data_IF_800821159695
#
_entry.id   IF_800821159695
#
_cell.length_a   1.000
_cell.length_b   1.000
_cell.length_c   1.000
_cell.angle_alpha   90.00
_cell.angle_beta   90.00
_cell.angle_gamma   90.00
#
_symmetry.space_group_name_H-M   'P 1'
#
loop_
_entity.id
_entity.type
_entity.pdbx_description
1 polymer ?
#
# COMPACT_ATOMS: atom_id res chain seq x y z
N UNK A 1 26.86 107.83 34.51
CA UNK A 1 27.87 107.96 33.35
C UNK A 1 28.61 107.10 32.90
N UNK A 2 29.41 106.59 31.93
CA UNK A 2 29.73 105.44 31.37
C UNK A 2 28.96 104.34 31.13
N UNK A 3 28.87 103.68 30.01
CA UNK A 3 29.00 103.44 28.78
C UNK A 3 29.86 102.18 28.83
N UNK A 4 30.26 101.21 28.31
CA UNK A 4 29.03 100.99 26.67
C UNK A 4 29.36 99.19 26.70
N UNK A 5 28.74 98.87 25.42
CA UNK A 5 29.00 97.57 24.78
C UNK A 5 28.47 96.15 24.77
N UNK A 6 26.92 95.81 24.33
CA UNK A 6 26.78 94.45 24.39
C UNK A 6 27.63 93.98 23.59
N UNK A 7 28.11 92.37 23.81
CA UNK A 7 29.17 91.37 22.83
C UNK A 7 28.10 90.30 22.29
N UNK A 8 28.25 90.51 21.07
CA UNK A 8 27.60 89.77 20.43
C UNK A 8 28.40 88.45 20.44
N UNK A 9 27.58 86.82 20.48
CA UNK A 9 28.27 85.64 20.84
C UNK A 9 27.73 85.06 18.92
N UNK A 10 28.76 85.55 18.35
CA UNK A 10 28.41 84.79 16.68
C UNK A 10 28.33 82.85 16.98
N UNK A 11 27.43 82.38 16.61
CA UNK A 11 27.38 81.04 16.63
C UNK A 11 28.12 81.07 15.24
N UNK A 12 29.64 80.53 15.26
CA UNK A 12 30.00 79.81 13.78
C UNK A 12 30.07 78.16 14.17
N UNK A 13 29.21 78.06 13.11
CA UNK A 13 28.96 76.83 12.23
C UNK A 13 30.31 76.34 12.04
N UNK A 14 30.39 75.60 12.63
CA UNK A 14 31.90 74.23 12.39
C UNK A 14 30.91 73.50 11.28
N UNK A 15 31.05 73.76 9.94
CA UNK A 15 30.53 73.07 8.83
C UNK A 15 32.40 72.17 8.66
N UNK A 16 31.92 71.10 8.86
CA UNK A 16 32.92 69.92 9.16
C UNK A 16 33.26 69.93 7.53
N UNK A 17 34.11 70.01 7.02
CA UNK A 17 34.44 69.48 5.61
C UNK A 17 34.59 68.19 5.19
N UNK A 18 34.15 68.22 4.49
CA UNK A 18 33.64 66.45 4.17
C UNK A 18 35.11 66.60 2.85
N UNK A 19 36.28 66.01 3.84
CA UNK A 19 37.47 65.31 2.96
C UNK A 19 36.73 64.43 1.96
N UNK A 20 37.10 64.32 0.57
CA UNK A 20 36.58 64.08 -0.68
C UNK A 20 37.47 62.31 -0.30
N UNK A 21 36.81 61.24 -0.72
CA UNK A 21 37.08 59.98 -0.89
C UNK A 21 38.31 60.12 -1.91
N UNK A 22 39.41 58.74 -1.67
CA UNK A 22 40.64 58.95 -2.54
C UNK A 22 40.09 57.86 -3.53
N UNK A 23 40.83 57.51 -4.80
CA UNK A 23 40.28 56.90 -5.72
C UNK A 23 40.62 55.14 -4.69
N UNK A 24 41.56 55.08 -4.40
CA UNK A 24 42.25 54.19 -3.30
C UNK A 24 41.05 53.74 -2.35
N UNK A 25 40.76 54.51 -1.62
CA UNK A 25 39.63 54.60 -0.71
C UNK A 25 38.17 53.39 -1.65
N UNK A 26 37.70 54.24 -3.15
CA UNK A 26 37.06 53.45 -3.58
C UNK A 26 37.00 52.06 -4.02
N UNK A 27 38.42 51.83 -4.65
CA UNK A 27 39.17 50.54 -5.15
C UNK A 27 38.79 49.09 -3.95
N UNK A 28 38.72 49.89 -2.44
CA UNK A 28 39.12 49.06 -1.50
C UNK A 28 37.70 48.93 -1.23
N UNK A 29 36.67 50.03 -1.11
CA UNK A 29 35.09 49.44 -1.11
C UNK A 29 34.66 48.05 -2.09
N UNK A 30 35.19 48.87 -3.19
CA UNK A 30 34.86 47.80 -3.98
C UNK A 30 35.04 46.41 -4.33
N UNK A 31 36.01 45.85 -3.66
CA UNK A 31 36.81 44.83 -3.63
C UNK A 31 36.22 43.89 -2.45
N UNK A 32 36.24 44.68 -1.09
CA UNK A 32 35.45 44.05 -0.09
C UNK A 32 34.24 43.74 -0.51
N UNK A 33 33.48 44.63 -1.31
CA UNK A 33 32.18 44.62 -1.50
C UNK A 33 31.68 43.33 -2.23
N UNK A 34 32.51 43.26 -3.10
CA UNK A 34 32.23 42.23 -3.95
C UNK A 34 32.95 40.95 -3.26
N UNK A 35 33.68 40.83 -2.14
CA UNK A 35 33.67 39.60 -1.82
C UNK A 35 32.79 39.10 -0.26
N UNK A 36 32.07 40.21 0.04
CA UNK A 36 31.34 40.05 0.66
C UNK A 36 30.06 39.40 0.04
N UNK A 37 29.45 39.86 -1.04
CA UNK A 37 28.31 39.38 -2.03
C UNK A 37 28.65 37.75 -2.21
N UNK A 38 30.19 37.45 -2.95
CA UNK A 38 30.57 36.46 -3.29
C UNK A 38 30.39 35.01 -1.95
N UNK A 39 31.03 35.74 -0.64
CA UNK A 39 30.75 34.49 0.46
C UNK A 39 29.54 34.61 0.87
N UNK A 40 28.15 36.05 0.81
CA UNK A 40 27.50 35.63 1.40
C UNK A 40 26.10 34.74 0.22
N UNK A 41 26.36 34.69 -1.20
CA UNK A 41 25.63 34.09 -1.79
C UNK A 41 26.40 32.39 -2.17
N UNK A 42 27.34 32.11 -1.73
CA UNK A 42 27.68 30.85 -1.37
C UNK A 42 27.27 30.23 -0.53
N UNK A 43 27.27 30.84 0.79
CA UNK A 43 25.73 30.41 1.35
C UNK A 43 24.41 30.33 1.50
N UNK A 44 23.93 31.19 0.67
CA UNK A 44 22.62 31.50 0.49
C UNK A 44 22.62 29.54 -0.61
N UNK A 45 23.05 29.45 -1.24
CA UNK A 45 23.24 28.32 -2.07
C UNK A 45 23.49 27.22 -1.17
N UNK A 46 24.68 27.46 -0.15
CA UNK A 46 24.58 26.19 0.30
C UNK A 46 23.29 25.77 1.17
N UNK A 47 23.04 26.80 2.18
CA UNK A 47 21.83 26.65 2.62
C UNK A 47 20.64 26.34 1.73
N UNK A 48 20.48 26.60 1.25
CA UNK A 48 19.30 26.20 -0.17
C UNK A 48 19.39 24.77 -0.50
N UNK A 49 20.89 23.98 -0.73
CA UNK A 49 20.96 23.07 -0.80
C UNK A 49 21.06 21.52 0.32
N UNK A 50 21.30 21.90 1.52
CA UNK A 50 21.06 21.99 2.75
C UNK A 50 19.93 21.68 3.09
N UNK A 51 18.78 22.94 2.59
CA UNK A 51 17.02 22.82 3.13
C UNK A 51 16.73 22.01 1.65
N UNK A 52 17.17 21.70 0.80
CA UNK A 52 16.51 20.89 -0.13
C UNK A 52 16.62 19.24 0.06
N UNK A 53 17.96 18.96 0.66
CA UNK A 53 18.26 17.66 1.15
C UNK A 53 17.66 17.37 2.50
N UNK A 54 17.64 18.20 3.61
CA UNK A 54 17.08 17.60 4.49
C UNK A 54 15.29 17.20 4.41
N UNK A 55 14.90 18.47 3.67
CA UNK A 55 13.56 18.30 3.59
C UNK A 55 12.90 16.92 2.68
N UNK A 56 14.27 16.24 1.68
CA UNK A 56 14.17 15.07 1.17
C UNK A 56 13.83 13.88 1.67
N UNK A 57 15.32 13.91 2.94
CA UNK A 57 15.33 12.92 3.73
C UNK A 57 14.19 13.09 4.84
N UNK A 58 13.00 13.94 5.18
CA UNK A 58 12.40 14.26 5.81
C UNK A 58 10.94 13.22 5.08
N UNK A 59 11.18 13.40 3.79
CA UNK A 59 10.12 12.83 3.13
C UNK A 59 10.55 11.09 3.06
N UNK A 60 11.53 11.28 3.34
CA UNK A 60 11.89 9.57 2.91
C UNK A 60 11.62 8.99 3.65
N UNK A 61 12.00 9.52 5.14
CA UNK A 61 11.74 9.04 6.75
C UNK A 61 10.52 8.57 6.75
N UNK A 62 9.36 9.90 6.71
CA UNK A 62 7.68 10.08 6.51
C UNK A 62 7.16 9.14 5.67
N UNK A 63 7.48 8.64 4.62
CA UNK A 63 7.40 7.84 3.35
C UNK A 63 7.36 6.36 3.81
N UNK A 64 8.86 6.19 4.56
CA UNK A 64 8.90 4.50 5.04
C UNK A 64 8.48 4.13 5.84
N UNK A 65 8.02 5.77 7.30
CA UNK A 65 6.96 5.04 7.76
C UNK A 65 5.52 4.27 8.16
N UNK A 66 5.19 5.26 6.81
CA UNK A 66 3.37 5.16 6.32
C UNK A 66 3.67 3.69 5.41
N UNK A 67 5.24 3.37 4.66
CA UNK A 67 4.99 2.20 4.01
C UNK A 67 4.81 0.69 4.87
N UNK A 68 5.74 1.05 6.20
CA UNK A 68 6.16 -0.11 7.13
C UNK A 68 4.71 0.04 7.63
N UNK A 69 3.78 0.57 8.16
CA UNK A 69 2.41 1.26 8.57
C UNK A 69 1.38 0.48 8.32
N UNK A 70 1.29 0.08 6.60
CA UNK A 70 0.53 -0.50 5.61
C UNK A 70 0.91 -1.59 5.37
N UNK A 71 1.71 -2.17 5.50
CA UNK A 71 2.59 -3.52 5.44
C UNK A 71 1.94 -4.07 6.75
N UNK A 72 2.64 -3.96 8.01
CA UNK A 72 2.55 -4.31 9.19
C UNK A 72 1.11 -4.66 9.69
N UNK A 73 0.25 -3.88 9.35
CA UNK A 73 -1.16 -4.43 9.91
C UNK A 73 -1.78 -5.08 8.72
N UNK A 74 -1.18 -5.65 7.57
CA UNK A 74 -1.80 -6.44 6.45
C UNK A 74 -1.44 -7.94 7.25
N UNK A 75 0.09 -7.71 7.36
CA UNK A 75 0.92 -8.58 7.48
C UNK A 75 0.30 -9.50 9.03
N UNK A 76 -0.32 -8.37 9.75
CA UNK A 76 -0.78 -9.22 10.59
C UNK A 76 -2.43 -9.67 11.12
N UNK A 77 -2.85 -9.28 9.92
CA UNK A 77 -4.08 -10.26 10.07
C UNK A 77 -4.04 -11.49 8.99
N UNK A 78 -2.77 -11.18 8.42
CA UNK A 78 -2.36 -12.83 7.07
C UNK A 78 -3.18 -13.90 7.50
N UNK A 79 -3.45 -14.40 6.62
CA UNK A 79 -4.17 -15.94 7.09
C UNK A 79 -5.58 -16.16 8.46
N UNK A 80 -6.28 -14.73 8.58
CA UNK A 80 -7.35 -14.91 9.27
C UNK A 80 -8.10 -15.62 8.84
N UNK A 81 -9.03 -16.32 8.92
CA UNK A 81 -10.17 -17.17 8.33
C UNK A 81 -11.47 -17.50 9.89
N UNK A 82 -11.53 -16.72 10.43
CA UNK A 82 -12.02 -16.15 11.41
C UNK A 82 -12.12 -17.01 12.71
N UNK A 83 -13.10 -17.61 13.46
CA UNK A 83 -12.85 -18.45 14.67
C UNK A 83 -12.25 -19.63 14.61
N UNK A 84 -11.99 -20.25 13.08
CA UNK A 84 -11.43 -21.39 13.01
C UNK A 84 -9.53 -20.98 13.17
N UNK A 85 -8.95 -21.52 14.07
CA UNK A 85 -7.39 -21.29 14.40
C UNK A 85 -6.66 -21.50 13.30
N UNK A 86 -6.66 -22.12 12.33
CA UNK A 86 -5.93 -22.57 11.63
C UNK A 86 -7.05 -23.68 10.66
N UNK A 87 -7.59 -23.66 9.35
CA UNK A 87 -8.08 -24.06 8.16
C UNK A 87 -6.92 -24.76 7.60
N UNK A 88 -7.27 -25.92 7.38
CA UNK A 88 -6.78 -26.41 6.28
C UNK A 88 -7.21 -26.15 4.66
N UNK A 89 -5.77 -25.99 3.96
CA UNK A 89 -6.42 -25.78 2.49
C UNK A 89 -7.24 -27.15 1.43
N UNK A 90 -7.51 -27.98 2.28
CA UNK A 90 -8.74 -29.03 2.31
C UNK A 90 -9.89 -29.09 2.69
N UNK A 91 -10.34 -27.83 3.84
CA UNK A 91 -11.58 -27.64 4.76
C UNK A 91 -11.79 -26.36 3.99
N UNK A 92 -10.95 -25.84 2.82
CA UNK A 92 -12.10 -24.74 1.57
C UNK A 92 -11.96 -24.92 1.01
N UNK A 93 -13.58 -24.28 0.35
CA UNK A 93 -14.03 -24.57 -0.69
C UNK A 93 -13.98 -23.49 -1.11
N UNK A 94 -13.39 -23.05 -2.16
CA UNK A 94 -13.49 -21.59 -3.28
C UNK A 94 -14.26 -21.83 -4.79
N UNK A 95 -15.13 -21.26 -4.73
CA UNK A 95 -16.06 -21.59 -5.92
C UNK A 95 -16.12 -20.13 -6.91
N UNK A 96 -15.62 -18.98 -6.59
CA UNK A 96 -15.45 -18.14 -7.20
C UNK A 96 -14.74 -18.43 -8.42
N UNK A 97 -15.49 -17.66 -9.62
CA UNK A 97 -15.04 -18.63 -11.49
C UNK A 97 -13.85 -17.31 -11.62
N UNK A 98 -13.77 -16.13 -11.81
CA UNK A 98 -12.60 -15.41 -12.97
C UNK A 98 -11.89 -14.80 -12.52
N UNK A 99 -11.94 -14.99 -10.67
CA UNK A 99 -11.01 -13.92 -9.91
C UNK A 99 -10.04 -14.97 -8.79
N UNK A 100 -9.94 -16.50 -9.62
CA UNK A 100 -9.28 -17.37 -8.40
C UNK A 100 -8.22 -17.06 -7.52
N UNK A 101 -7.36 -16.39 -8.41
CA UNK A 101 -5.82 -15.98 -7.61
C UNK A 101 -6.17 -14.98 -6.56
N UNK A 102 -6.51 -13.53 -6.64
CA UNK A 102 -7.25 -12.57 -5.53
C UNK A 102 -7.59 -13.46 -4.33
N UNK A 103 -8.67 -14.38 -5.21
CA UNK A 103 -9.38 -14.99 -3.66
C UNK A 103 -9.07 -16.36 -3.24
N UNK A 104 -8.06 -16.76 -3.72
CA UNK A 104 -7.22 -18.25 -3.18
C UNK A 104 -7.25 -18.29 -1.80
N UNK A 105 -7.70 -19.02 -1.34
CA UNK A 105 -6.88 -19.47 0.23
C UNK A 105 -5.61 -20.09 0.45
N UNK A 106 -5.02 -19.77 0.97
CA UNK A 106 -3.53 -20.18 1.93
C UNK A 106 -3.76 -20.09 3.17
N UNK A 107 -2.73 -21.01 3.47
CA UNK A 107 -2.79 -21.27 4.70
C UNK A 107 -1.70 -19.97 5.78
N UNK A 108 -1.16 -19.49 4.94
CA UNK A 108 -0.12 -18.67 5.81
C UNK A 108 -1.08 -17.07 5.32
N UNK A 109 -2.12 -17.33 4.56
CA UNK A 109 -2.43 -15.69 4.34
C UNK A 109 -1.65 -15.10 3.46
N UNK A 110 -0.05 -15.17 3.07
CA UNK A 110 0.92 -14.53 2.90
C UNK A 110 1.46 -15.26 1.20
N UNK A 111 1.67 -14.41 0.31
CA UNK A 111 2.52 -14.93 -0.90
C UNK A 111 3.89 -13.83 -0.63
N UNK A 112 4.79 -13.88 -1.18
CA UNK A 112 5.86 -13.55 -1.82
C UNK A 112 6.49 -14.01 -3.30
N UNK A 113 6.58 -12.66 -4.35
CA UNK A 113 7.12 -13.11 -5.70
C UNK A 113 7.79 -12.12 -6.21
N UNK A 114 9.10 -12.78 -6.15
CA UNK A 114 9.93 -11.52 -6.66
C UNK A 114 10.17 -11.70 -8.24
N UNK A 115 10.59 -10.62 -8.71
CA UNK A 115 10.50 -9.90 -10.00
C UNK A 115 11.94 -9.45 -10.09
N UNK A 116 12.30 -10.82 -11.47
CA UNK A 116 13.90 -10.94 -11.39
C UNK A 116 14.32 -9.54 -12.48
N UNK A 117 13.35 -9.50 -13.71
CA UNK A 117 13.37 -8.30 -14.44
C UNK A 117 14.45 -8.44 -15.51
N UNK A 118 14.76 -9.57 -15.93
CA UNK A 118 15.93 -10.25 -17.05
C UNK A 118 15.23 -10.69 -17.89
N UNK A 119 13.90 -10.49 -18.61
CA UNK A 119 13.44 -11.06 -19.86
C UNK A 119 12.18 -10.60 -20.19
N UNK A 120 12.55 -9.23 -20.28
CA UNK A 120 10.50 -7.67 -20.86
C UNK A 120 9.49 -8.21 -20.62
N UNK A 121 9.04 -7.62 -21.53
CA UNK A 121 7.22 -7.85 -20.95
C UNK A 121 7.01 -8.79 -20.87
N UNK A 122 7.64 -10.13 -20.41
CA UNK A 122 6.76 -11.16 -20.11
C UNK A 122 6.53 -11.64 -18.60
N UNK A 123 5.60 -12.34 -18.43
CA UNK A 123 5.34 -12.54 -16.82
C UNK A 123 6.20 -14.40 -16.51
N UNK A 124 7.19 -14.46 -17.39
CA UNK A 124 8.73 -15.49 -16.69
C UNK A 124 9.41 -15.14 -15.85
N UNK A 125 9.72 -13.92 -15.60
CA UNK A 125 10.70 -13.47 -15.13
C UNK A 125 10.58 -13.25 -13.15
N UNK A 126 9.11 -13.93 -12.63
CA UNK A 126 8.79 -14.19 -11.80
C UNK A 126 9.44 -15.01 -11.13
N UNK A 127 9.87 -15.30 -9.99
CA UNK A 127 10.00 -16.16 -8.84
C UNK A 127 9.80 -16.01 -7.30
N UNK A 128 8.68 -16.89 -7.52
CA UNK A 128 8.06 -17.98 -7.79
C UNK A 128 7.19 -18.04 -9.22
N UNK A 129 6.99 -18.80 -10.21
CA UNK A 129 6.32 -17.89 -11.21
C UNK A 129 4.78 -17.57 -11.06
N UNK A 130 4.96 -16.08 -11.72
CA UNK A 130 3.36 -15.67 -11.19
C UNK A 130 2.20 -17.26 -12.28
N UNK A 131 0.89 -16.72 -11.32
CA UNK A 131 -0.21 -17.63 -11.82
C UNK A 131 0.16 -16.89 -13.81
N UNK A 132 0.22 -18.32 -14.48
CA UNK A 132 0.06 -17.75 -15.80
C UNK A 132 -1.50 -17.60 -17.33
N UNK A 133 -1.40 -16.22 -17.09
CA UNK A 133 -2.53 -15.47 -17.72
C UNK A 133 -2.45 -16.26 -19.01
N UNK A 134 -2.11 -17.18 -19.80
CA UNK A 134 -1.94 -17.33 -21.03
C UNK A 134 -3.00 -18.31 -21.83
N UNK A 135 -3.55 -19.24 -21.11
CA UNK A 135 -5.41 -19.92 -21.28
C UNK A 135 -6.30 -19.24 -21.07
N UNK A 136 -6.35 -18.37 -19.69
CA UNK A 136 -7.90 -18.12 -19.50
C UNK A 136 -8.05 -16.46 -20.78
N UNK A 137 -8.67 -16.18 -20.88
CA UNK A 137 -9.36 -14.85 -21.95
C UNK A 137 -8.97 -13.94 -20.26
N UNK A 138 -8.80 -12.59 -20.98
CA UNK A 138 -9.12 -11.27 -19.75
C UNK A 138 -9.20 -11.98 -18.04
N UNK A 139 -8.35 -11.83 -16.93
CA UNK A 139 -9.37 -11.69 -15.83
C UNK A 139 -8.21 -12.24 -14.97
N UNK A 140 -7.46 -13.15 -14.52
CA UNK A 140 -6.67 -13.81 -13.90
C UNK A 140 -5.33 -14.17 -13.29
N UNK A 141 -4.50 -13.03 -13.65
CA UNK A 141 -3.21 -12.33 -12.64
C UNK A 141 -3.51 -11.07 -11.80
N UNK A 142 -2.24 -10.87 -11.30
CA UNK A 142 -2.45 -9.53 -10.81
C UNK A 142 -2.26 -8.84 -10.98
N UNK A 143 -1.29 -8.95 -12.24
CA UNK A 143 -0.53 -7.38 -12.66
C UNK A 143 -0.31 -7.53 -14.05
N UNK A 144 -0.45 -6.42 -15.07
CA UNK A 144 -0.58 -6.37 -16.27
C UNK A 144 0.94 -6.42 -16.54
N UNK A 145 1.59 -6.31 -17.94
CA UNK A 145 2.97 -6.89 -18.09
C UNK A 145 3.26 -4.96 -17.90
N UNK A 146 4.98 -4.74 -17.29
CA UNK A 146 5.09 -3.52 -17.61
C UNK A 146 4.69 -3.21 -15.70
N UNK A 147 3.58 -3.36 -15.45
CA UNK A 147 3.02 -2.72 -13.86
C UNK A 147 3.86 -2.55 -13.12
N UNK A 148 4.85 -3.55 -12.42
CA UNK A 148 6.03 -3.61 -11.82
C UNK A 148 7.07 -3.06 -12.35
N UNK A 149 7.52 -2.37 -11.43
CA UNK A 149 9.02 -2.32 -11.37
C UNK A 149 10.33 -3.12 -10.85
N UNK A 150 11.44 -3.60 -12.25
CA UNK A 150 12.12 -4.36 -12.02
C UNK A 150 13.08 -4.60 -11.08
N UNK A 151 13.06 -5.98 -10.60
CA UNK A 151 14.13 -6.18 -9.60
C UNK A 151 13.84 -5.79 -8.40
N UNK A 152 12.02 -5.63 -8.03
CA UNK A 152 11.46 -5.44 -6.44
C UNK A 152 10.62 -6.58 -6.03
N UNK A 153 10.47 -6.96 -5.17
CA UNK A 153 9.66 -8.01 -4.71
C UNK A 153 8.08 -7.62 -4.44
N UNK A 154 6.96 -8.47 -4.59
CA UNK A 154 5.63 -7.57 -4.36
C UNK A 154 4.88 -8.99 -3.52
N UNK A 155 3.98 -8.22 -2.83
CA UNK A 155 3.81 -9.05 -1.44
C UNK A 155 2.03 -8.96 -1.76
N UNK A 156 1.77 -10.29 -1.28
CA UNK A 156 0.62 -10.57 -1.34
C UNK A 156 -0.20 -10.92 0.26
N UNK A 157 -1.08 -10.41 0.83
CA UNK A 157 -1.93 -10.63 1.87
C UNK A 157 -3.58 -10.96 1.19
N UNK A 158 -3.80 -11.69 2.09
CA UNK A 158 -5.13 -12.40 2.01
C UNK A 158 -5.67 -13.00 3.46
N UNK A 159 -7.21 -12.20 3.59
CA UNK A 159 -7.58 -12.93 4.98
C UNK A 159 -9.24 -12.06 5.01
N UNK A 160 -9.86 -12.70 6.21
CA UNK A 160 -11.00 -12.98 6.99
C UNK A 160 -11.03 -11.48 7.38
N UNK A 161 -12.26 -10.48 7.65
CA UNK A 161 -12.87 -9.24 8.02
C UNK A 161 -13.79 -9.82 8.49
N UNK A 162 -13.75 -10.16 10.16
CA UNK A 162 -15.53 -10.40 11.01
C UNK A 162 -16.08 -8.86 10.21
N UNK A 163 -17.40 -9.82 10.01
CA UNK A 163 -18.60 -8.58 9.39
C UNK A 163 -19.81 -8.98 10.41
N UNK A 164 -20.54 -8.05 11.38
CA UNK A 164 -21.28 -8.67 12.48
C UNK A 164 -22.90 -8.98 11.60
N UNK A 165 -22.87 -9.91 10.82
CA UNK A 165 -24.16 -10.74 9.90
C UNK A 165 -24.25 -12.01 10.52
N UNK A 166 -25.41 -12.25 11.23
CA UNK A 166 -25.68 -13.59 11.62
C UNK A 166 -26.64 -14.44 10.45
N UNK A 167 -26.30 -15.88 10.20
CA UNK A 167 -27.37 -16.69 9.43
C UNK A 167 -28.74 -16.63 9.86
N UNK A 168 -29.76 -16.02 9.55
CA UNK A 168 -31.12 -16.78 9.68
C UNK A 168 -31.90 -17.90 9.51
N UNK A 169 -31.23 -18.43 8.50
CA UNK A 169 -31.82 -20.53 8.09
C UNK A 169 -30.18 -20.96 8.04
N UNK A 170 -30.51 -22.29 7.99
CA UNK A 170 -29.24 -23.29 7.73
C UNK A 170 -29.10 -23.24 6.01
N UNK A 171 -27.83 -22.99 5.63
CA UNK A 171 -27.67 -22.79 4.22
C UNK A 171 -27.39 -24.27 3.74
N UNK A 172 -28.81 -24.88 3.14
CA UNK A 172 -29.21 -26.09 2.78
C UNK A 172 -28.72 -26.68 2.04
N UNK A 173 -27.34 -26.39 1.69
CA UNK A 173 -26.73 -26.63 0.05
C UNK A 173 -27.33 -25.95 -1.20
N UNK A 174 -28.38 -24.97 -0.98
CA UNK A 174 -29.32 -24.01 -1.76
C UNK A 174 -28.70 -23.00 -2.69
N UNK A 175 -29.50 -22.14 -3.37
CA UNK A 175 -28.74 -21.64 -4.16
C UNK A 175 -28.21 -19.64 -3.27
N UNK A 176 -29.22 -19.42 -2.02
CA UNK A 176 -28.59 -19.03 -1.33
C UNK A 176 -28.42 -18.69 0.19
N UNK A 177 -27.49 -17.95 0.32
CA UNK A 177 -27.07 -17.82 2.10
C UNK A 177 -28.16 -16.40 2.61
N UNK A 178 -28.94 -16.80 4.36
CA UNK A 178 -30.14 -15.80 3.92
C UNK A 178 -29.65 -15.32 5.74
N UNK A 179 -29.24 -14.13 5.79
CA UNK A 179 -29.00 -13.89 6.50
C UNK A 179 -29.33 -12.37 7.42
N UNK A 180 -29.52 -12.12 8.88
CA UNK A 180 -30.40 -11.30 9.27
C UNK A 180 -29.81 -9.84 8.85
N UNK A 181 -31.13 -8.80 8.80
CA UNK A 181 -30.83 -7.14 8.35
C UNK A 181 -30.36 -6.64 9.46
N UNK A 182 -29.51 -6.40 9.93
CA UNK A 182 -29.20 -5.61 11.56
C UNK A 182 -28.90 -3.76 10.74
N UNK A 183 -28.95 -2.64 11.55
CA UNK A 183 -28.68 -1.60 11.37
C UNK A 183 -26.88 -1.62 10.17
N UNK A 184 -26.17 -2.60 11.09
CA UNK A 184 -24.77 -2.68 10.55
C UNK A 184 -24.58 -3.62 9.55
N UNK A 185 -25.38 -4.46 8.87
CA UNK A 185 -25.35 -5.24 7.66
C UNK A 185 -26.39 -4.05 6.55
N UNK A 186 -27.11 -3.55 6.75
CA UNK A 186 -27.84 -2.80 5.62
C UNK A 186 -27.05 -2.01 4.73
N UNK A 187 -27.25 -2.01 3.64
CA UNK A 187 -26.16 -1.33 2.65
C UNK A 187 -24.42 -1.98 2.66
N UNK A 188 -24.19 -2.81 3.74
CA UNK A 188 -22.90 -3.27 3.65
C UNK A 188 -21.88 -3.78 2.57
N UNK A 189 -23.32 -4.57 1.88
CA UNK A 189 -22.91 -5.88 1.04
C UNK A 189 -23.52 -5.43 -0.35
N UNK A 190 -22.87 -5.75 -1.10
CA UNK A 190 -23.12 -5.26 -2.70
C UNK A 190 -22.62 -6.18 -3.45
N UNK A 191 -23.69 -6.72 -4.97
CA UNK A 191 -23.27 -7.50 -5.97
C UNK A 191 -21.55 -7.64 -6.37
N UNK A 192 -21.27 -8.58 -6.36
CA UNK A 192 -19.87 -9.23 -6.88
C UNK A 192 -18.94 -8.88 -5.44
N UNK A 193 -19.37 -8.79 -3.50
CA UNK A 193 -18.63 -8.54 -2.86
C UNK A 193 -18.32 -10.48 -2.20
N UNK A 194 -16.81 -10.43 -2.26
CA UNK A 194 -16.45 -12.00 -2.19
C UNK A 194 -16.59 -11.96 -0.65
N UNK A 195 -17.78 -12.81 -0.13
CA UNK A 195 -17.59 -13.70 1.70
C UNK A 195 -16.67 -15.02 1.76
N UNK A 196 -16.53 -14.91 2.60
CA UNK A 196 -16.22 -16.28 3.32
C UNK A 196 -17.10 -16.28 4.18
N UNK A 197 -17.82 -18.01 4.06
CA UNK A 197 -18.28 -18.32 5.49
C UNK A 197 -17.56 -19.17 6.53
N UNK A 198 -17.73 -19.48 6.99
CA UNK A 198 -16.67 -20.34 8.46
C UNK A 198 -17.85 -20.96 9.75
N UNK A 199 -17.61 -22.46 9.79
CA UNK A 199 -18.40 -22.79 11.05
C UNK A 199 -17.00 -23.26 11.96
N UNK A 200 -15.36 -22.98 11.67
CA UNK A 200 -14.74 -23.01 12.44
C UNK A 200 -13.96 -24.26 12.13
N UNK A 201 -14.65 -25.45 11.23
CA UNK A 201 -14.05 -26.37 10.59
C UNK A 201 -13.83 -26.53 9.06
N UNK A 202 -14.61 -25.70 8.71
CA UNK A 202 -15.06 -25.69 6.88
C UNK A 202 -15.54 -24.21 7.07
N UNK A 203 -14.73 -23.80 5.52
CA UNK A 203 -15.25 -22.75 5.03
C UNK A 203 -14.98 -22.45 3.40
N UNK A 204 -16.65 -21.99 3.39
CA UNK A 204 -16.83 -21.85 1.62
C UNK A 204 -16.49 -20.25 1.16
N UNK A 205 -15.63 -19.68 0.13
CA UNK A 205 -15.44 -18.77 -0.34
C UNK A 205 -16.61 -18.52 -1.80
N UNK A 206 -17.09 -17.23 -1.83
CA UNK A 206 -18.28 -17.03 -2.94
C UNK A 206 -18.34 -15.56 -2.99
N UNK A 207 -18.71 -15.31 -4.50
CA UNK A 207 -19.12 -14.12 -4.54
C UNK A 207 -20.83 -13.72 -4.58
N UNK A 208 -21.36 -12.44 -3.93
CA UNK A 208 -22.86 -12.41 -4.36
C UNK A 208 -23.32 -12.16 -5.67
N UNK A 209 -23.90 -12.77 -5.60
CA UNK A 209 -23.90 -13.09 -7.67
C UNK A 209 -25.39 -11.80 -7.61
N UNK A 210 -26.23 -11.65 -6.63
CA UNK A 210 -27.34 -10.98 -6.50
C UNK A 210 -27.15 -9.11 -6.41
N UNK A 211 -28.39 -7.91 -6.73
CA UNK A 211 -28.11 -7.26 -5.67
C UNK A 211 -28.71 -7.60 -4.73
N UNK A 212 -28.08 -6.99 -3.52
CA UNK A 212 -28.23 -7.16 -2.22
C UNK A 212 -29.58 -6.27 -1.61
N UNK A 213 -30.56 -6.92 -1.27
CA UNK A 213 -32.07 -5.91 -0.93
C UNK A 213 -32.48 -6.80 -0.11
N UNK A 214 -33.23 -5.99 1.43
CA UNK A 214 -33.45 -6.19 2.50
C UNK A 214 -34.35 -6.80 2.30
N UNK A 215 -35.78 -7.70 2.46
CA UNK A 215 -36.99 -8.65 2.42
C UNK A 215 -37.47 -9.15 4.07
N UNK A 216 -38.30 -8.22 4.33
CA UNK A 216 -38.48 -8.67 5.59
C UNK A 216 -37.15 -8.27 6.60
N UNK A 217 -37.28 -9.26 7.85
CA UNK A 217 -35.82 -8.76 8.26
C UNK A 217 -34.61 -9.87 8.04
N UNK A 218 -34.60 -10.31 7.07
CA UNK A 218 -33.53 -11.12 5.94
C UNK A 218 -32.79 -10.09 5.16
N UNK A 219 -31.53 -10.25 4.85
CA UNK A 219 -30.61 -10.21 3.49
C UNK A 219 -30.49 -11.30 2.90
N UNK A 220 -30.26 -11.65 1.69
CA UNK A 220 -30.18 -12.84 0.59
C UNK A 220 -29.06 -12.68 0.12
N UNK A 221 -28.01 -13.38 0.01
CA UNK A 221 -26.86 -13.94 -0.73
C UNK A 221 -26.73 -15.17 -1.54
N UNK A 222 -26.83 -14.41 -2.69
CA UNK A 222 -27.19 -16.04 -4.06
C UNK A 222 -25.88 -15.79 -4.76
N UNK A 223 -25.20 -16.98 -4.33
CA UNK A 223 -23.97 -17.43 -5.12
C UNK A 223 -24.52 -18.20 -6.17
N UNK A 224 -24.95 -17.34 -7.40
CA UNK A 224 -25.36 -18.07 -9.06
C UNK A 224 -23.96 -18.78 -9.53
N UNK A 225 -24.63 -19.76 -10.39
CA UNK A 225 -23.44 -20.14 -11.43
C UNK A 225 -22.72 -18.71 -12.54
N UNK A 226 -23.14 -17.64 -12.42
CA UNK A 226 -22.68 -16.80 -12.90
C UNK A 226 -21.47 -15.64 -12.38
N UNK A 227 -21.02 -15.82 -11.34
CA UNK A 227 -19.85 -15.62 -10.60
C UNK A 227 -19.26 -16.34 -9.64
N UNK A 228 -20.07 -17.70 -9.89
CA UNK A 228 -19.65 -18.52 -9.12
C UNK A 228 -18.94 -20.11 -9.85
N UNK A 229 -18.40 -21.09 -9.52
CA UNK A 229 -18.24 -22.54 -10.54
C UNK A 229 -19.90 -23.45 -10.11
N UNK A 230 -19.90 -22.84 -8.90
CA UNK A 230 -21.12 -23.66 -7.62
C UNK A 230 -22.28 -22.76 -7.66
N UNK A 231 -23.65 -23.28 -7.89
CA UNK A 231 -24.61 -22.54 -6.89
C UNK A 231 -24.97 -23.09 -5.62
N UNK A 232 -23.96 -24.17 -5.20
CA UNK A 232 -23.63 -24.95 -4.06
C UNK A 232 -22.47 -24.43 -2.67
N UNK A 233 -22.65 -24.54 -1.77
CA UNK A 233 -21.70 -24.25 -0.88
C UNK A 233 -21.37 -25.78 -0.51
N UNK A 234 -20.16 -26.32 -0.48
CA UNK A 234 -19.63 -27.45 -0.02
C UNK A 234 -20.32 -27.86 1.34
N UNK A 235 -20.30 -27.51 2.45
CA UNK A 235 -21.03 -27.22 3.37
C UNK A 235 -22.40 -26.66 3.91
N UNK A 236 -22.96 -27.13 5.20
CA UNK A 236 -24.13 -26.66 5.61
C UNK A 236 -23.41 -25.87 6.75
N UNK A 237 -24.32 -24.45 6.48
CA UNK A 237 -23.74 -23.12 7.95
C UNK A 237 -24.96 -23.13 8.51
N UNK A 238 -24.83 -23.07 10.04
CA UNK A 238 -26.42 -22.90 10.72
C UNK A 238 -25.79 -21.22 11.33
N UNK A 239 -26.39 -20.98 11.96
CA UNK A 239 -26.38 -19.36 12.59
C UNK A 239 -24.97 -19.30 13.63
N UNK A 240 -24.30 -20.54 13.76
CA UNK A 240 -22.80 -20.17 14.76
C UNK A 240 -21.74 -20.03 13.81
N UNK A 241 -21.87 -20.30 12.39
CA UNK A 241 -20.97 -19.87 11.57
C UNK A 241 -20.59 -18.16 11.45
N UNK A 242 -19.62 -17.93 10.92
CA UNK A 242 -19.16 -16.64 10.78
C UNK A 242 -19.11 -16.30 9.52
N UNK A 243 -19.46 -15.01 9.35
CA UNK A 243 -19.48 -14.69 7.78
C UNK A 243 -17.96 -13.43 7.96
N UNK A 244 -17.24 -13.78 7.12
CA UNK A 244 -16.30 -12.89 6.91
C UNK A 244 -16.09 -12.23 5.20
N UNK A 245 -15.81 -10.74 4.85
CA UNK A 245 -15.14 -10.02 4.14
C UNK A 245 -14.21 -10.70 3.60
N UNK A 246 -13.71 -11.53 2.64
CA UNK A 246 -12.58 -12.00 2.08
C UNK A 246 -11.94 -10.85 1.13
N UNK A 247 -10.97 -10.63 2.03
CA UNK A 247 -10.06 -9.02 1.89
C UNK A 247 -8.73 -10.06 1.12
N UNK A 248 -8.49 -9.36 -0.40
CA UNK A 248 -6.82 -9.44 -0.99
C UNK A 248 -6.17 -8.14 -0.91
N UNK A 249 -4.84 -8.19 -0.73
CA UNK A 249 -4.21 -7.14 -0.99
C UNK A 249 -2.72 -7.19 -1.28
N UNK A 250 -2.48 -6.50 -2.46
CA UNK A 250 -1.30 -6.85 -3.30
C UNK A 250 -0.21 -5.31 -3.05
N UNK A 251 0.75 -5.40 -2.78
CA UNK A 251 1.83 -4.50 -2.10
C UNK A 251 2.95 -4.61 -3.88
N UNK A 252 3.18 -3.39 -3.72
CA UNK A 252 4.22 -3.41 -5.25
C UNK A 252 4.97 -2.11 -5.63
N UNK A 253 5.89 -2.19 -6.32
CA UNK A 253 6.49 -0.80 -6.66
C UNK A 253 5.63 -0.37 -8.05
N UNK A 254 5.18 0.55 -8.36
CA UNK A 254 4.97 1.03 -9.85
C UNK A 254 4.90 2.29 -9.87
N UNK A 255 4.38 2.72 -11.50
CA UNK A 255 4.73 4.28 -11.67
C UNK A 255 2.76 4.25 -11.96
N UNK A 256 2.32 5.04 -10.79
CA UNK A 256 1.09 5.79 -10.90
C UNK A 256 0.49 6.21 -12.19
N UNK A 257 1.72 7.35 -12.09
CA UNK A 257 1.51 7.95 -13.74
C UNK A 257 1.40 7.57 -15.43
N UNK A 258 0.43 7.89 -15.59
CA UNK A 258 0.24 6.89 -17.41
C UNK A 258 0.66 7.94 -18.24
N UNK A 259 1.79 7.81 -19.32
CA UNK A 259 1.34 8.38 -20.29
C UNK A 259 0.45 8.47 -21.90
N UNK A 260 0.65 9.41 -22.39
CA UNK A 260 -0.45 9.14 -23.43
C UNK A 260 -1.27 8.18 -24.48
N UNK A 261 0.03 7.15 -24.40
CA UNK A 261 -0.52 5.85 -24.60
C UNK A 261 -1.02 4.89 -23.57
N UNK A 262 -1.32 5.28 -22.03
CA UNK A 262 -1.88 4.77 -21.23
C UNK A 262 -0.49 3.63 -20.41
N UNK A 263 0.11 3.59 -20.88
CA UNK A 263 1.40 2.94 -20.54
C UNK A 263 2.27 3.37 -18.79
N UNK A 264 3.31 3.03 -18.18
CA UNK A 264 3.10 4.08 -17.09
C UNK A 264 4.49 4.53 -17.46
N UNK A 265 4.15 6.08 -17.07
CA UNK A 265 5.29 6.90 -17.51
C UNK A 265 6.75 6.87 -17.20
N UNK A 266 7.87 6.55 -18.08
CA UNK A 266 9.05 6.71 -17.39
C UNK A 266 9.66 7.34 -16.54
N UNK A 267 9.04 8.64 -16.09
CA UNK A 267 9.47 9.87 -15.79
C UNK A 267 9.48 9.94 -14.43
N UNK A 268 7.72 9.60 -14.30
CA UNK A 268 6.79 9.46 -13.45
C UNK A 268 8.07 8.70 -11.98
N UNK A 269 7.69 8.83 -10.61
CA UNK A 269 8.34 8.24 -9.62
C UNK A 269 7.80 7.35 -9.30
N UNK A 270 8.63 6.56 -9.14
CA UNK A 270 8.40 5.11 -8.77
C UNK A 270 7.50 5.19 -7.13
N UNK A 271 6.44 4.17 -6.86
CA UNK A 271 5.94 4.72 -5.92
C UNK A 271 5.20 3.10 -5.66
N UNK A 272 4.91 3.24 -3.65
CA UNK A 272 4.66 1.86 -3.43
C UNK A 272 2.86 2.13 -3.74
N UNK A 273 2.84 1.11 -4.48
CA UNK A 273 1.05 0.58 -4.51
C UNK A 273 0.76 -0.12 -4.18
N UNK A 274 -1.04 -0.52 -3.66
CA UNK A 274 -1.82 -1.50 -3.34
C UNK A 274 -2.94 -1.48 -4.40
N UNK A 275 -2.93 -3.15 -4.80
CA UNK A 275 -4.60 -3.32 -5.44
C UNK A 275 -4.83 -3.86 -4.19
N UNK A 276 -6.44 -3.86 -3.79
CA UNK A 276 -7.05 -4.24 -3.24
C UNK A 276 -8.37 -4.48 -3.95
N UNK A 277 -8.40 -6.29 -3.54
CA UNK A 277 -10.09 -6.84 -3.71
C UNK A 277 -11.38 -5.48 -3.82
N UNK A 278 -12.03 -5.65 -4.38
CA UNK A 278 -13.40 -4.94 -4.16
C UNK A 278 -14.28 -5.30 -5.52
N UNK A 279 -15.84 -6.36 -5.04
CA UNK A 279 -16.07 -6.33 -5.84
C UNK A 279 -16.00 -7.24 -6.99
N UNK A 280 -15.36 -8.23 -6.55
CA UNK A 280 -14.69 -9.03 -7.62
C UNK A 280 -13.65 -8.83 -8.31
N UNK A 281 -12.96 -7.29 -8.56
CA UNK A 281 -11.96 -7.18 -9.10
C UNK A 281 -10.94 -6.30 -8.19
N UNK A 282 -9.33 -6.05 -8.37
CA UNK A 282 -8.21 -6.01 -8.07
C UNK A 282 -8.12 -4.24 -8.47
N UNK A 283 -8.13 -3.32 -7.60
CA UNK A 283 -8.53 -2.08 -8.17
C UNK A 283 -6.76 -1.37 -7.21
N UNK A 284 -5.71 -0.91 -7.98
CA UNK A 284 -4.75 -0.34 -7.87
C UNK A 284 -5.08 1.06 -7.52
N UNK A 285 -3.72 1.23 -6.07
CA UNK A 285 -4.33 3.01 -5.89
C UNK A 285 -2.72 3.39 -5.24
N UNK A 286 -2.48 4.48 -5.71
CA UNK A 286 -0.62 4.95 -4.52
C UNK A 286 -1.12 4.95 -2.85
N UNK A 287 0.06 4.63 -2.74
CA UNK A 287 0.37 4.78 -1.17
C UNK A 287 1.57 5.49 -0.87
N UNK A 288 2.46 5.25 -1.44
CA UNK A 288 3.50 5.93 -0.82
C UNK A 288 4.96 6.12 -2.31
N UNK A 289 4.70 7.69 -2.63
CA UNK A 289 5.42 8.21 -3.63
C UNK A 289 7.62 8.01 -3.26
N UNK A 290 8.29 7.55 -4.44
CA UNK A 290 9.51 7.82 -4.09
C UNK A 290 10.24 6.73 -3.74
N UNK A 291 9.54 5.73 -3.12
CA UNK A 291 9.50 4.18 -3.02
C UNK A 291 10.46 3.74 -4.11
N UNK A 292 11.53 3.45 -4.68
CA UNK A 292 12.02 2.68 -5.57
C UNK A 292 12.46 1.23 -5.53
N UNK A 293 12.67 0.91 -4.47
CA UNK A 293 12.88 -0.79 -4.75
C UNK A 293 12.04 -1.43 -3.05
N UNK A 294 11.21 -2.01 -3.17
CA UNK A 294 10.76 -3.15 -2.36
C UNK A 294 11.70 -4.63 -2.24
N UNK A 295 12.12 -5.03 -1.17
CA UNK A 295 12.85 -6.22 -1.14
C UNK A 295 12.16 -7.03 0.33
N UNK A 296 11.67 -8.06 0.38
CA UNK A 296 11.15 -9.26 1.22
C UNK A 296 11.92 -10.66 1.60
N UNK A 297 12.28 -10.89 2.83
CA UNK A 297 12.87 -11.89 3.07
C UNK A 297 12.29 -12.82 3.94
N UNK A 298 12.23 -13.96 3.80
CA UNK A 298 11.33 -14.47 4.48
C UNK A 298 12.35 -15.31 5.78
N UNK A 299 12.01 -15.94 6.86
CA UNK A 299 12.11 -16.35 8.02
C UNK A 299 12.01 -17.75 7.87
N UNK A 300 13.13 -18.50 7.48
CA UNK A 300 13.10 -19.88 7.57
C UNK A 300 13.50 -20.71 8.94
N UNK A 301 12.67 -21.45 9.43
CA UNK A 301 13.58 -22.50 10.54
C UNK A 301 14.00 -23.80 10.10
N UNK A 302 14.87 -24.00 9.84
CA UNK A 302 15.85 -24.84 9.38
C UNK A 302 16.22 -25.70 10.76
N UNK A 303 15.61 -25.82 11.77
CA UNK A 303 15.91 -26.78 13.12
C UNK A 303 15.19 -28.56 11.91
N UNK A 304 16.53 -29.53 12.48
CA UNK A 304 15.72 -30.35 12.33
C UNK A 304 15.41 -31.20 12.99
N UNK A 305 14.88 -30.50 14.18
CA UNK A 305 14.11 -31.06 15.21
C UNK A 305 12.59 -31.42 14.65
N UNK A 306 11.58 -32.25 15.06
CA UNK A 306 10.19 -32.76 15.13
C UNK A 306 9.80 -31.28 15.24
N UNK A 307 8.52 -31.36 14.43
CA UNK A 307 7.78 -29.73 14.53
C UNK A 307 7.58 -29.28 15.95
N UNK A 308 6.87 -30.44 16.53
CA UNK A 308 6.39 -29.89 18.00
C UNK A 308 7.27 -29.79 18.99
N UNK A 309 9.05 -29.77 18.83
CA UNK A 309 9.97 -29.10 19.46
C UNK A 309 10.58 -28.04 18.88
N UNK A 310 10.26 -27.67 17.84
CA UNK A 310 10.71 -26.57 16.94
C UNK A 310 10.18 -24.98 17.81
N UNK A 311 11.66 -24.12 17.85
CA UNK A 311 11.37 -23.13 18.77
C UNK A 311 10.90 -21.83 17.54
N UNK A 312 10.02 -22.08 16.40
CA UNK A 312 9.55 -21.79 15.66
C UNK A 312 10.55 -20.08 15.32
N UNK A 313 11.73 -20.21 15.89
CA UNK A 313 12.52 -19.27 15.28
C UNK A 313 13.03 -19.85 14.19
N UNK A 314 13.24 -18.38 13.25
CA UNK A 314 13.96 -18.15 12.01
C UNK A 314 15.39 -18.45 12.64
N UNK A 315 16.20 -19.34 11.92
CA UNK A 315 17.74 -19.52 11.84
C UNK A 315 17.79 -18.55 10.79
N UNK A 316 17.55 -18.24 9.31
CA UNK A 316 18.23 -17.95 8.46
C UNK A 316 17.02 -16.77 7.75
N UNK A 317 17.05 -16.04 7.39
CA UNK A 317 16.45 -15.13 6.19
C UNK A 317 16.65 -15.42 4.44
N UNK A 318 16.12 -15.68 3.95
CA UNK A 318 15.99 -15.99 2.47
C UNK A 318 14.78 -14.88 1.80
N UNK A 319 15.23 -15.14 0.58
CA UNK A 319 14.86 -14.80 -0.81
C UNK A 319 13.75 -15.47 -1.17
N UNK A 320 12.38 -15.17 -1.85
CA UNK A 320 11.08 -16.41 -2.19
C UNK A 320 11.79 -17.17 -2.84
N UNK A 321 13.05 -16.53 -3.71
CA UNK A 321 12.86 -17.49 -4.81
C UNK A 321 14.21 -19.04 -4.20
N UNK A 322 14.21 -19.14 -2.46
CA UNK A 322 14.53 -20.05 -1.94
C UNK A 322 13.56 -21.19 -1.61
N UNK A 323 12.12 -20.38 -1.14
CA UNK A 323 11.24 -21.13 -0.54
C UNK A 323 9.95 -21.70 -1.47
#
# INVERSE_FOLDING_TARGET
MTGTQRKHINCSNALMFARGFSLVEMMIAMTISLVIILTVTQIFVSSRATYSYTEGLSRVQEGGRFAIDFLAQDIRMAGYSGCARRLNSANVSNVVKDIKKAVDYDIAGMEVYRYTGTGGTGLGDWTPALPNIANAGIDEGYFSAGEVEPFTDVFVSKYGVSVDATITAPADKTANLKVLSTPETDNAFTQNDVLMVTDCNNADIFSISNTVNTSGDELTFTHGNGTNTSNRLANNYDSRAEILRWESRVYYIGRPDLDGDGNPDANANPTLMRKALVKGSLISQPLVEGVERMQIMLGMDTDTIPEKFRDSTANQYVHPDYV
#
